data_IF_120136204175
#
_entry.id   IF_120136204175
#
_cell.length_a   1.000
_cell.length_b   1.000
_cell.length_c   1.000
_cell.angle_alpha   90.00
_cell.angle_beta   90.00
_cell.angle_gamma   90.00
#
_symmetry.space_group_name_H-M   'P 1'
#
loop_
_entity.id
_entity.type
_entity.pdbx_description
1 polymer ?
#
# COMPACT_ATOMS: atom_id res chain seq x y z
N UNK A 1 -30.68 58.69 22.80
CA UNK A 1 -29.99 58.34 22.42
C UNK A 1 -28.36 59.14 23.15
N UNK A 2 -28.60 59.67 23.59
CA UNK A 2 -27.26 60.28 24.69
C UNK A 2 -26.91 59.26 26.12
N UNK A 3 -27.77 58.72 26.06
CA UNK A 3 -27.60 57.64 27.40
C UNK A 3 -27.34 56.57 27.24
N UNK A 4 -27.00 56.09 25.94
CA UNK A 4 -26.72 54.54 25.79
C UNK A 4 -25.38 54.72 25.32
N UNK A 5 -24.61 55.75 24.71
CA UNK A 5 -23.41 56.64 24.60
C UNK A 5 -22.83 56.14 26.18
N UNK A 6 -23.00 56.36 26.78
CA UNK A 6 -22.52 56.38 28.16
C UNK A 6 -22.26 54.90 29.19
N UNK A 7 -23.34 54.48 28.81
CA UNK A 7 -23.16 53.01 29.09
C UNK A 7 -22.07 52.43 28.14
N UNK A 8 -21.52 52.72 26.79
CA UNK A 8 -20.81 52.24 26.46
C UNK A 8 -19.15 52.48 26.65
N UNK A 9 -19.21 53.76 27.07
CA UNK A 9 -17.79 54.52 27.91
C UNK A 9 -17.69 53.81 29.44
N UNK A 10 -19.00 53.22 30.26
CA UNK A 10 -18.79 52.78 31.85
C UNK A 10 -17.99 51.91 31.84
N UNK A 11 -17.72 51.04 30.34
CA UNK A 11 -17.19 49.22 30.48
C UNK A 11 -15.93 49.12 29.67
N UNK A 12 -15.17 50.05 29.34
CA UNK A 12 -13.90 49.98 29.17
C UNK A 12 -13.01 50.21 30.37
N UNK A 13 -12.34 49.09 30.86
CA UNK A 13 -11.18 49.42 31.48
C UNK A 13 -10.79 50.80 31.75
N UNK A 14 -10.98 51.76 33.29
CA UNK A 14 -9.96 53.09 33.08
C UNK A 14 -8.75 53.03 33.13
N UNK A 15 -8.12 52.04 32.95
CA UNK A 15 -6.76 52.11 33.19
C UNK A 15 -6.01 51.38 32.05
N UNK A 16 -5.06 52.47 31.46
CA UNK A 16 -3.94 51.68 29.94
C UNK A 16 -3.57 50.96 30.10
N UNK A 17 -2.92 50.62 31.65
CA UNK A 17 -1.87 49.73 32.21
C UNK A 17 -2.71 48.18 32.53
N UNK A 18 -3.84 47.91 32.56
CA UNK A 18 -4.87 46.98 33.02
C UNK A 18 -5.16 46.36 31.44
N UNK A 19 -5.67 47.54 30.44
CA UNK A 19 -5.76 46.84 28.97
C UNK A 19 -4.77 46.56 28.59
N UNK A 20 -3.65 46.96 28.64
CA UNK A 20 -2.29 46.23 28.03
C UNK A 20 -2.03 45.11 28.57
N UNK A 21 -2.10 44.84 30.12
CA UNK A 21 -1.59 43.40 30.56
C UNK A 21 -2.80 42.96 30.30
N UNK A 22 -3.93 42.74 29.68
CA UNK A 22 -4.95 41.72 28.96
C UNK A 22 -4.68 41.66 27.84
N UNK A 23 -4.12 42.71 26.75
CA UNK A 23 -3.94 42.38 25.39
C UNK A 23 -2.80 41.40 25.34
N UNK A 24 -1.47 42.12 26.09
CA UNK A 24 -0.34 41.00 26.25
C UNK A 24 -0.55 39.43 26.84
N UNK A 25 -1.93 39.25 27.92
CA UNK A 25 -1.83 37.53 28.28
C UNK A 25 -2.50 37.46 26.93
N UNK A 26 -3.80 38.00 26.16
CA UNK A 26 -3.80 37.48 24.82
C UNK A 26 -3.03 36.67 24.12
N UNK A 27 -1.94 37.34 23.94
CA UNK A 27 -1.48 37.44 23.12
C UNK A 27 -0.27 36.20 23.21
N UNK A 28 0.33 36.25 24.63
CA UNK A 28 0.88 35.03 25.12
C UNK A 28 0.24 33.83 25.13
N UNK A 29 -0.59 33.92 25.45
CA UNK A 29 -1.92 32.82 25.25
C UNK A 29 -2.24 31.96 24.14
N UNK A 30 -2.66 33.07 22.97
CA UNK A 30 -2.81 32.61 21.48
C UNK A 30 -1.39 32.13 20.85
N UNK A 31 0.06 32.31 21.43
CA UNK A 31 1.07 32.22 20.87
C UNK A 31 1.34 30.61 21.60
N UNK A 32 1.16 30.70 22.91
CA UNK A 32 1.39 29.12 23.20
C UNK A 32 0.53 28.54 23.17
N UNK A 33 -0.66 28.39 22.43
CA UNK A 33 -1.88 27.24 21.85
C UNK A 33 -1.40 27.30 20.90
N UNK A 34 -0.78 28.14 20.35
CA UNK A 34 -0.55 27.84 18.12
C UNK A 34 0.53 27.28 18.68
N UNK A 35 1.93 27.00 19.59
CA UNK A 35 2.98 26.51 19.52
C UNK A 35 2.80 25.01 19.94
N UNK A 36 1.10 24.79 20.63
CA UNK A 36 1.24 23.18 21.05
C UNK A 36 0.49 22.44 19.97
N UNK A 37 -0.66 23.42 19.24
CA UNK A 37 -1.45 23.15 18.18
C UNK A 37 0.06 22.48 17.30
N UNK A 38 0.96 23.26 16.65
CA UNK A 38 1.71 23.41 15.79
C UNK A 38 2.82 22.09 15.94
N UNK A 39 3.21 22.07 17.40
CA UNK A 39 3.53 20.47 17.65
C UNK A 39 2.63 19.04 17.50
N UNK A 40 1.59 19.31 18.26
CA UNK A 40 0.87 18.36 17.81
C UNK A 40 0.38 17.62 16.52
N UNK A 41 0.44 19.15 15.60
CA UNK A 41 -0.45 18.57 14.21
C UNK A 41 1.08 18.38 13.79
N UNK A 42 2.43 18.43 14.01
CA UNK A 42 3.84 18.05 13.50
C UNK A 42 3.87 16.78 13.11
N UNK A 43 3.53 15.77 14.85
CA UNK A 43 3.80 15.03 15.82
C UNK A 43 3.02 13.97 14.61
N UNK A 44 1.10 14.36 13.53
CA UNK A 44 0.29 13.87 13.08
C UNK A 44 0.81 13.36 12.06
N UNK A 45 1.59 14.84 11.46
CA UNK A 45 1.98 14.62 9.75
C UNK A 45 3.03 13.48 9.98
N UNK A 46 3.79 13.39 11.32
CA UNK A 46 5.13 12.51 11.40
C UNK A 46 4.57 11.02 11.22
N UNK A 47 3.62 11.10 12.11
CA UNK A 47 2.71 9.85 11.81
C UNK A 47 2.52 9.50 11.20
N UNK A 48 1.32 10.17 9.92
CA UNK A 48 1.08 9.57 8.33
C UNK A 48 1.80 9.56 7.55
N UNK A 49 3.20 10.21 7.73
CA UNK A 49 4.39 9.97 6.90
C UNK A 49 5.33 8.48 7.25
N UNK A 50 5.11 8.22 8.21
CA UNK A 50 5.82 6.97 8.68
C UNK A 50 4.60 5.43 8.58
N UNK A 51 3.62 5.79 8.60
CA UNK A 51 2.34 4.82 7.98
C UNK A 51 2.21 4.66 6.61
N UNK A 52 2.91 5.98 5.88
CA UNK A 52 2.69 5.99 4.37
C UNK A 52 3.49 5.21 4.10
N UNK A 53 4.81 5.52 4.12
CA UNK A 53 6.49 4.82 3.99
C UNK A 53 6.06 3.13 4.51
N UNK A 54 5.37 2.94 5.56
CA UNK A 54 5.31 1.28 5.63
C UNK A 54 4.95 1.15 4.86
N UNK A 55 3.53 1.25 4.47
CA UNK A 55 2.46 0.97 3.59
C UNK A 55 2.37 0.63 1.97
N UNK A 56 3.52 1.79 1.76
CA UNK A 56 4.74 1.53 0.49
C UNK A 56 5.79 0.41 0.36
N UNK A 57 6.01 0.18 1.39
CA UNK A 57 6.90 -0.65 1.51
C UNK A 57 6.04 -2.05 1.87
N UNK A 58 4.89 -2.40 1.70
CA UNK A 58 4.34 -3.41 2.42
C UNK A 58 3.91 -3.73 0.75
N UNK A 59 3.61 -2.50 -0.32
CA UNK A 59 3.07 -2.64 -1.27
C UNK A 59 3.82 -3.28 -2.39
N UNK A 60 5.38 -2.17 -2.34
CA UNK A 60 6.62 -3.03 -3.13
C UNK A 60 6.82 -4.49 -2.96
N UNK A 61 6.62 -4.50 -1.26
CA UNK A 61 6.64 -6.25 -1.24
C UNK A 61 6.12 -7.07 -2.20
N UNK A 62 4.85 -6.61 -1.93
CA UNK A 62 3.55 -7.34 -2.61
C UNK A 62 4.19 -7.86 -3.97
N UNK A 63 4.01 -6.62 -4.45
CA UNK A 63 4.89 -6.63 -6.13
C UNK A 63 6.00 -7.30 -6.48
N UNK A 64 6.96 -7.15 -5.81
CA UNK A 64 8.08 -8.17 -6.06
C UNK A 64 7.55 -9.40 -6.11
N UNK A 65 6.79 -10.20 -4.95
CA UNK A 65 6.73 -11.65 -4.52
C UNK A 65 5.22 -12.07 -6.17
N UNK A 66 4.39 -11.36 -6.14
CA UNK A 66 3.71 -11.71 -7.40
C UNK A 66 4.57 -11.51 -8.96
N UNK A 67 5.79 -10.30 -9.14
CA UNK A 67 6.29 -10.45 -10.30
C UNK A 67 7.50 -11.63 -10.32
N UNK A 68 8.08 -12.16 -9.13
CA UNK A 68 8.86 -13.27 -9.12
C UNK A 68 8.06 -14.82 -9.28
N UNK A 69 6.75 -14.76 -8.73
CA UNK A 69 6.00 -15.58 -9.12
C UNK A 69 5.50 -16.07 -10.50
N UNK A 70 4.87 -14.99 -11.24
CA UNK A 70 4.77 -14.53 -12.93
C UNK A 70 5.37 -15.20 -13.42
N UNK A 71 6.71 -14.06 -13.26
CA UNK A 71 8.22 -14.45 -14.15
C UNK A 71 8.55 -16.28 -13.95
N UNK A 72 8.51 -16.42 -13.37
CA UNK A 72 8.85 -17.98 -12.89
C UNK A 72 7.80 -19.26 -13.21
N UNK A 73 6.52 -18.85 -12.91
CA UNK A 73 5.55 -19.77 -13.30
C UNK A 73 5.83 -19.58 -15.31
N UNK A 74 5.90 -18.76 -15.64
CA UNK A 74 5.68 -18.65 -17.80
C UNK A 74 6.62 -18.92 -17.55
N UNK A 75 8.27 -18.65 -17.44
CA UNK A 75 9.39 -19.41 -17.90
C UNK A 75 9.44 -20.78 -17.28
N UNK A 76 8.78 -21.87 -16.43
CA UNK A 76 8.87 -22.62 -16.40
C UNK A 76 7.92 -23.84 -17.42
N UNK A 77 6.85 -23.16 -17.31
CA UNK A 77 5.72 -23.65 -18.74
C UNK A 77 6.23 -23.35 -19.96
N UNK A 78 7.05 -22.19 -20.37
CA UNK A 78 7.60 -22.06 -21.01
C UNK A 78 8.84 -23.24 -21.95
N UNK A 79 9.52 -23.67 -20.71
CA UNK A 79 10.21 -25.04 -20.50
C UNK A 79 9.95 -26.06 -20.85
N UNK A 80 8.56 -26.43 -20.21
CA UNK A 80 7.86 -27.76 -20.11
C UNK A 80 7.40 -28.04 -21.66
N UNK A 81 6.45 -27.24 -22.20
CA UNK A 81 5.97 -27.16 -23.28
C UNK A 81 7.09 -27.63 -24.02
N UNK A 82 8.05 -26.67 -24.12
CA UNK A 82 8.87 -26.56 -25.23
C UNK A 82 9.70 -28.33 -25.00
N UNK A 83 10.57 -28.78 -23.71
CA UNK A 83 10.56 -30.35 -23.79
C UNK A 83 9.22 -31.22 -24.43
N UNK A 84 7.95 -31.08 -24.16
CA UNK A 84 6.97 -31.87 -24.95
C UNK A 84 6.89 -31.82 -26.39
N UNK A 85 7.33 -30.78 -26.86
CA UNK A 85 7.66 -30.80 -28.76
C UNK A 85 8.58 -31.56 -28.84
N UNK A 86 9.97 -31.25 -28.23
CA UNK A 86 11.24 -32.22 -28.42
C UNK A 86 10.52 -33.68 -28.14
N UNK A 87 9.85 -34.12 -27.57
CA UNK A 87 9.55 -35.58 -26.87
C UNK A 87 8.62 -36.12 -27.74
N UNK A 88 7.59 -35.11 -28.71
CA UNK A 88 6.69 -35.23 -29.96
C UNK A 88 7.63 -35.24 -31.13
N UNK A 89 8.65 -34.44 -31.28
CA UNK A 89 9.49 -34.73 -32.36
C UNK A 89 10.56 -36.11 -32.69
N UNK A 90 10.87 -36.48 -31.54
CA UNK A 90 11.54 -37.82 -31.13
C UNK A 90 10.70 -38.85 -31.25
N UNK A 91 9.33 -38.85 -31.00
CA UNK A 91 8.42 -40.21 -31.02
C UNK A 91 8.19 -39.90 -32.69
N UNK A 92 7.79 -38.70 -33.55
CA UNK A 92 7.53 -38.65 -34.81
C UNK A 92 9.02 -39.31 -35.38
N UNK A 93 10.19 -38.95 -34.95
CA UNK A 93 11.54 -39.89 -35.57
C UNK A 93 11.69 -40.87 -35.34
N UNK A 94 11.16 -41.34 -34.29
CA UNK A 94 11.53 -43.06 -34.19
C UNK A 94 10.19 -43.54 -34.48
N UNK A 95 9.11 -43.27 -34.87
CA UNK A 95 7.68 -43.78 -35.19
C UNK A 95 7.09 -44.61 -33.74
N UNK A 96 7.50 -43.90 -32.73
CA UNK A 96 6.90 -44.46 -31.24
C UNK A 96 5.14 -43.83 -30.97
N UNK A 97 4.49 -44.29 -31.38
CA UNK A 97 3.08 -43.32 -31.42
C UNK A 97 2.57 -43.62 -30.33
N UNK A 98 3.33 -44.22 -29.24
CA UNK A 98 3.03 -44.36 -27.71
C UNK A 98 3.23 -42.49 -27.22
N UNK A 99 4.86 -42.44 -27.59
CA UNK A 99 4.96 -41.34 -27.47
C UNK A 99 4.81 -39.97 -28.01
N UNK A 100 4.58 -40.35 -29.46
CA UNK A 100 3.23 -39.04 -30.47
C UNK A 100 2.19 -38.64 -28.93
N UNK A 101 1.55 -39.97 -28.83
CA UNK A 101 0.16 -39.50 -28.15
C UNK A 101 0.05 -38.94 -26.91
N UNK A 102 1.23 -39.63 -25.95
CA UNK A 102 1.64 -38.40 -24.51
C UNK A 102 2.55 -37.63 -24.89
N UNK A 103 2.94 -37.13 -25.84
CA UNK A 103 3.44 -35.91 -26.05
C UNK A 103 2.12 -35.03 -26.18
N UNK A 104 1.50 -34.96 -27.63
CA UNK A 104 0.19 -34.27 -27.43
C UNK A 104 -1.17 -34.03 -26.35
N UNK A 105 -0.89 -35.35 -25.56
CA UNK A 105 -1.96 -35.20 -24.31
C UNK A 105 -1.27 -34.65 -23.89
N UNK A 106 -0.24 -34.48 -22.96
CA UNK A 106 0.65 -33.35 -22.13
C UNK A 106 0.76 -32.14 -22.40
N UNK A 107 0.75 -32.12 -23.88
CA UNK A 107 0.53 -30.38 -24.89
C UNK A 107 -0.90 -29.59 -24.50
N UNK A 108 -1.93 -30.75 -24.42
CA UNK A 108 -3.80 -30.30 -24.18
C UNK A 108 -3.76 -30.20 -22.98
N UNK A 109 -3.25 -31.18 -22.11
CA UNK A 109 -3.32 -31.18 -20.56
C UNK A 109 -2.77 -29.83 -19.89
N UNK A 110 -1.39 -28.97 -20.26
CA UNK A 110 -1.04 -28.33 -19.83
C UNK A 110 -1.56 -26.96 -20.26
N UNK A 111 -2.39 -26.87 -21.71
CA UNK A 111 -2.94 -25.75 -22.13
C UNK A 111 -4.13 -25.58 -21.86
N UNK A 112 -4.68 -26.54 -20.70
CA UNK A 112 -6.10 -26.59 -20.53
C UNK A 112 -6.14 -25.52 -19.08
N UNK A 113 -5.08 -25.55 -18.43
CA UNK A 113 -4.73 -24.86 -17.21
C UNK A 113 -4.33 -23.76 -16.87
N UNK A 114 -5.05 -22.93 -16.52
CA UNK A 114 -4.56 -21.77 -16.12
C UNK A 114 -2.93 -21.35 -15.73
N UNK A 115 -2.21 -20.46 -16.37
CA UNK A 115 -1.04 -20.37 -15.37
C UNK A 115 -1.44 -19.01 -14.50
N UNK A 116 -2.22 -18.56 -13.81
CA UNK A 116 -3.02 -17.78 -12.96
C UNK A 116 -3.64 -18.77 -11.93
N UNK A 117 -4.22 -19.93 -11.77
CA UNK A 117 -4.70 -20.80 -10.81
C UNK A 117 -4.12 -20.58 -9.38
N UNK A 118 -2.68 -20.68 -9.29
CA UNK A 118 -2.00 -20.30 -7.82
C UNK A 118 -1.42 -18.79 -7.64
N UNK A 119 -2.07 -18.22 -8.52
CA UNK A 119 -1.54 -16.20 -8.35
C UNK A 119 -2.69 -15.96 -7.24
N UNK A 120 -4.07 -16.45 -7.26
CA UNK A 120 -5.10 -16.31 -6.28
C UNK A 120 -4.70 -17.01 -5.04
N UNK A 121 -3.83 -17.95 -4.50
CA UNK A 121 -3.24 -18.17 -3.16
C UNK A 121 -2.67 -16.97 -2.85
N UNK A 122 -1.31 -16.92 -3.47
CA UNK A 122 -0.49 -16.21 -3.42
C UNK A 122 -1.08 -14.59 -2.42
N UNK A 123 -1.53 -13.73 -3.99
CA UNK A 123 -2.77 -12.66 -3.69
C UNK A 123 -4.00 -12.60 -2.14
N UNK A 124 -4.27 -14.12 -1.85
CA UNK A 124 -4.90 -14.22 -0.67
C UNK A 124 -3.88 -14.03 0.55
N UNK A 125 -3.08 -14.48 0.37
CA UNK A 125 -2.14 -14.66 1.54
C UNK A 125 -1.64 -13.09 1.75
N UNK A 126 -1.48 -12.31 0.96
CA UNK A 126 -0.80 -11.17 0.95
C UNK A 126 -2.08 -9.71 1.62
N UNK A 127 -3.00 -10.07 1.62
CA UNK A 127 -4.41 -9.69 2.12
C UNK A 127 -4.82 -10.42 3.52
N UNK A 128 -4.40 -11.38 3.78
CA UNK A 128 -4.69 -11.82 5.28
C UNK A 128 -3.96 -10.66 6.10
N UNK A 129 -4.26 -10.49 7.37
CA UNK A 129 -3.72 -9.73 8.35
C UNK A 129 -2.70 -10.23 9.39
N UNK A 130 -3.40 -11.73 9.43
CA UNK A 130 -2.58 -12.59 10.51
C UNK A 130 -0.81 -13.27 9.58
N UNK A 131 -1.20 -13.12 8.62
CA UNK A 131 0.05 -13.64 7.85
C UNK A 131 1.51 -12.94 8.17
N UNK A 132 2.22 -13.17 8.58
CA UNK A 132 3.41 -11.83 8.67
C UNK A 132 4.63 -12.48 7.83
N UNK A 133 4.42 -13.85 6.99
CA UNK A 133 5.43 -13.51 6.06
C UNK A 133 4.57 -14.87 5.32
N UNK A 134 4.91 -14.48 3.80
CA UNK A 134 4.95 -15.10 2.42
C UNK A 134 6.07 -16.33 2.49
N UNK A 135 6.30 -16.95 2.56
CA UNK A 135 6.95 -18.19 2.57
C UNK A 135 7.16 -18.77 0.88
N UNK A 136 8.20 -18.17 0.16
CA UNK A 136 8.14 -18.65 -1.44
C UNK A 136 9.16 -19.92 -1.36
#
# INVERSE_FOLDING_TARGET
MKNEIAGLVGKLPVNPADTAGESFKMLVSAWSEYKKISEVEETKRTEINAYKETQLARIEGQRKVLEQYLSGMFKERATTISGFFEALDKGIASGNSELISSSIGAIVSITKESPLAGAREIIGAMYNPEVKTIEI
#
